data_IF_071795371488
#
_entry.id   IF_071795371488
#
_cell.length_a   1.000
_cell.length_b   1.000
_cell.length_c   1.000
_cell.angle_alpha   90.00
_cell.angle_beta   90.00
_cell.angle_gamma   90.00
#
_symmetry.space_group_name_H-M   'P 1'
#
loop_
_entity.id
_entity.type
_entity.pdbx_description
1 polymer ?
#
# COMPACT_ATOMS: atom_id res chain seq x y z
N UNK A 1 -69.71 -18.34 7.81
CA UNK A 1 -68.64 -18.63 9.22
C UNK A 1 -67.02 -19.21 8.49
N UNK A 2 -66.48 -17.76 8.86
CA UNK A 2 -66.25 -17.22 9.03
C UNK A 2 -64.61 -16.35 8.71
N UNK A 3 -64.65 -14.87 8.58
CA UNK A 3 -63.18 -14.58 8.07
C UNK A 3 -62.55 -13.87 9.24
N UNK A 4 -61.60 -14.58 9.02
CA UNK A 4 -60.27 -14.03 10.08
C UNK A 4 -59.18 -12.92 9.63
N UNK A 5 -59.18 -11.23 10.04
CA UNK A 5 -58.43 -10.72 8.98
C UNK A 5 -56.86 -10.57 10.24
N UNK A 6 -56.14 -11.07 9.35
CA UNK A 6 -54.63 -11.05 9.75
C UNK A 6 -54.25 -9.39 9.75
N UNK A 7 -53.89 -8.23 10.71
CA UNK A 7 -53.37 -7.16 10.58
C UNK A 7 -52.05 -6.96 10.22
N UNK A 8 -51.41 -6.01 9.56
CA UNK A 8 -49.62 -5.87 10.07
C UNK A 8 -49.95 -4.81 10.93
N UNK A 9 -48.79 -5.16 11.84
CA UNK A 9 -48.01 -4.46 12.76
C UNK A 9 -46.83 -3.65 12.08
N UNK A 10 -46.30 -2.41 11.99
CA UNK A 10 -45.17 -1.51 11.74
C UNK A 10 -44.52 -1.64 13.14
N UNK A 11 -43.29 -1.87 12.75
CA UNK A 11 -42.45 -1.57 13.92
C UNK A 11 -42.48 0.61 13.86
N UNK A 12 -42.36 0.93 15.06
CA UNK A 12 -42.33 2.26 15.10
C UNK A 12 -40.96 2.89 14.84
N UNK A 13 -40.42 3.83 14.41
CA UNK A 13 -39.69 4.81 14.22
C UNK A 13 -38.89 4.99 15.24
N UNK A 14 -37.20 4.59 15.17
CA UNK A 14 -36.66 5.60 16.29
C UNK A 14 -36.43 7.09 15.43
N UNK A 15 -36.48 7.81 16.70
CA UNK A 15 -35.68 9.32 16.65
C UNK A 15 -34.28 9.52 16.64
N UNK A 16 -34.08 10.49 15.20
CA UNK A 16 -32.70 10.65 15.44
C UNK A 16 -32.72 11.93 15.71
N UNK A 17 -31.49 12.13 16.67
CA UNK A 17 -31.68 13.61 17.20
C UNK A 17 -30.63 14.71 16.15
N UNK A 18 -30.84 15.79 16.22
CA UNK A 18 -30.09 16.95 15.37
C UNK A 18 -29.02 17.31 15.37
N UNK A 19 -28.14 17.58 14.38
CA UNK A 19 -27.07 17.81 14.10
C UNK A 19 -25.90 17.94 15.58
N UNK A 20 -25.01 17.65 15.31
CA UNK A 20 -23.69 18.35 16.21
C UNK A 20 -23.02 19.24 15.18
N UNK A 21 -23.18 20.20 14.89
CA UNK A 21 -21.74 21.08 14.24
C UNK A 21 -20.60 20.68 14.81
N UNK A 22 -19.80 20.37 13.81
CA UNK A 22 -17.97 19.72 14.26
C UNK A 22 -17.66 21.04 14.18
N UNK A 23 -17.04 21.25 15.57
CA UNK A 23 -16.52 22.67 16.38
C UNK A 23 -15.04 22.88 15.72
N UNK A 24 -14.77 23.67 14.64
CA UNK A 24 -13.46 23.86 13.94
C UNK A 24 -12.41 24.33 15.65
N UNK A 25 -11.52 23.27 16.43
CA UNK A 25 -10.76 23.41 17.31
C UNK A 25 -9.67 23.46 16.64
N UNK A 26 -9.55 25.34 16.49
CA UNK A 26 -7.90 26.07 16.10
C UNK A 26 -6.84 25.30 16.74
N UNK A 27 -5.96 24.49 16.42
CA UNK A 27 -4.07 23.95 17.06
C UNK A 27 -3.59 25.35 17.03
N UNK A 28 -3.47 26.15 18.03
CA UNK A 28 -2.24 27.31 18.16
C UNK A 28 -0.93 26.71 18.62
N UNK A 29 -0.32 26.62 17.74
CA UNK A 29 1.00 26.36 17.79
C UNK A 29 1.65 27.58 17.98
N UNK A 30 2.11 27.99 19.76
CA UNK A 30 2.55 29.38 19.88
C UNK A 30 4.11 28.81 19.66
N UNK A 31 4.58 29.27 18.49
CA UNK A 31 6.18 29.67 18.29
C UNK A 31 6.51 31.40 18.07
N UNK A 32 7.00 31.66 19.42
CA UNK A 32 7.44 32.43 19.90
C UNK A 32 8.84 33.36 18.35
N UNK A 33 8.77 33.98 18.00
CA UNK A 33 9.21 35.20 17.50
C UNK A 33 10.59 35.06 16.67
N UNK A 34 10.61 35.32 15.19
CA UNK A 34 11.43 36.74 15.29
C UNK A 34 11.09 37.08 13.80
N UNK A 35 11.01 38.59 13.43
CA UNK A 35 10.11 39.57 12.95
C UNK A 35 11.30 39.76 11.81
N UNK A 36 10.15 39.62 10.72
CA UNK A 36 10.30 40.49 9.10
C UNK A 36 9.62 40.63 8.62
N UNK A 37 8.92 41.68 8.45
CA UNK A 37 8.10 42.65 7.88
C UNK A 37 8.56 42.71 6.16
N UNK A 38 6.94 41.88 6.23
CA UNK A 38 6.50 42.03 4.27
C UNK A 38 5.62 42.81 3.86
N UNK A 39 5.64 44.03 3.59
CA UNK A 39 4.41 45.14 3.17
C UNK A 39 3.34 44.13 2.29
N UNK A 40 2.22 43.94 3.12
CA UNK A 40 0.66 43.69 1.86
C UNK A 40 0.77 44.62 0.48
N UNK A 41 0.05 43.69 -0.11
CA UNK A 41 -0.69 44.13 -1.55
C UNK A 41 -2.15 43.15 -1.36
N UNK A 42 -3.21 43.65 -1.39
CA UNK A 42 -4.46 42.81 -1.49
C UNK A 42 -4.13 43.03 -3.08
N UNK A 43 -4.77 41.62 -3.47
CA UNK A 43 -5.34 41.91 -4.95
C UNK A 43 -6.07 40.81 -5.18
N UNK A 44 -7.51 41.52 -5.37
CA UNK A 44 -9.19 40.46 -5.43
C UNK A 44 -9.24 40.13 -6.85
N UNK A 45 -9.26 38.78 -7.46
CA UNK A 45 -9.49 38.18 -8.70
C UNK A 45 -9.29 36.51 -8.76
N UNK A 46 -10.49 36.05 -8.79
CA UNK A 46 -11.62 35.76 -9.94
C UNK A 46 -10.54 34.45 -11.08
N UNK A 47 -11.36 33.20 -11.54
CA UNK A 47 -11.26 32.23 -11.95
C UNK A 47 -11.45 31.20 -11.75
N UNK A 48 -12.23 30.55 -11.98
CA UNK A 48 -13.27 29.82 -12.53
C UNK A 48 -12.03 29.15 -13.27
N UNK A 49 -12.33 27.94 -13.42
CA UNK A 49 -12.56 26.51 -14.55
C UNK A 49 -11.54 26.78 -16.04
N UNK A 50 -10.76 25.99 -16.36
CA UNK A 50 -11.06 24.90 -17.16
C UNK A 50 -10.12 23.88 -18.11
N UNK A 51 -10.25 22.71 -17.47
CA UNK A 51 -9.50 21.56 -18.47
C UNK A 51 -8.86 21.61 -19.68
N UNK A 52 -7.72 20.55 -19.80
CA UNK A 52 -7.28 20.13 -20.92
C UNK A 52 -6.58 20.15 -21.61
N UNK A 53 -5.36 20.01 -22.38
CA UNK A 53 -5.00 19.27 -23.21
C UNK A 53 -4.00 19.62 -24.19
N UNK A 54 -3.18 18.27 -24.11
CA UNK A 54 -2.42 17.57 -25.36
C UNK A 54 -1.33 18.43 -26.34
N UNK A 55 -0.81 17.70 -26.59
CA UNK A 55 0.59 18.06 -27.87
C UNK A 55 1.85 18.86 -27.73
N UNK A 56 2.67 18.08 -27.27
CA UNK A 56 3.60 17.42 -29.07
C UNK A 56 4.32 18.63 -29.55
N UNK A 57 5.75 18.30 -29.31
CA UNK A 57 6.89 18.54 -30.37
C UNK A 57 6.54 19.47 -31.26
N UNK A 58 7.62 20.58 -30.87
CA UNK A 58 8.06 21.74 -32.24
C UNK A 58 9.11 22.36 -31.67
N UNK A 59 10.30 21.90 -32.27
CA UNK A 59 11.15 22.66 -32.07
C UNK A 59 11.16 24.49 -33.05
N UNK A 60 11.88 25.22 -32.42
CA UNK A 60 11.83 26.61 -32.54
C UNK A 60 12.34 27.60 -31.89
N UNK A 61 13.83 27.79 -32.33
CA UNK A 61 14.55 28.99 -32.10
C UNK A 61 13.79 30.21 -32.64
N UNK A 62 13.93 31.16 -31.37
CA UNK A 62 13.50 32.37 -31.45
C UNK A 62 14.04 33.41 -30.48
N UNK A 63 14.66 34.55 -30.54
CA UNK A 63 14.83 35.82 -30.63
C UNK A 63 14.14 36.51 -29.60
N UNK A 64 14.48 36.91 -28.29
CA UNK A 64 13.43 37.90 -27.82
C UNK A 64 14.42 39.55 -28.03
N UNK A 65 13.57 40.21 -28.19
CA UNK A 65 14.57 41.36 -28.72
C UNK A 65 14.14 42.98 -27.30
N UNK A 66 14.49 43.37 -27.73
CA UNK A 66 14.64 44.94 -26.98
C UNK A 66 13.28 45.40 -26.68
N UNK A 67 13.10 46.25 -25.87
CA UNK A 67 12.19 46.93 -25.49
C UNK A 67 12.57 48.07 -23.96
N UNK A 68 13.26 49.20 -23.97
CA UNK A 68 13.25 50.65 -24.08
C UNK A 68 11.57 50.84 -24.00
N UNK A 69 11.29 51.99 -23.01
CA UNK A 69 11.95 52.67 -22.28
C UNK A 69 11.03 53.19 -21.25
N UNK A 70 11.13 54.28 -20.53
CA UNK A 70 10.71 55.01 -19.90
C UNK A 70 10.50 55.09 -18.60
N UNK A 71 10.57 56.00 -17.38
CA UNK A 71 11.12 57.16 -16.88
C UNK A 71 10.15 57.84 -16.29
N UNK A 72 10.73 58.18 -15.14
CA UNK A 72 10.29 59.02 -14.15
C UNK A 72 11.09 59.48 -13.16
N UNK A 73 12.05 60.63 -13.23
CA UNK A 73 13.07 60.95 -12.45
C UNK A 73 12.86 61.43 -11.28
N UNK A 74 13.69 61.76 -10.19
CA UNK A 74 14.00 62.75 -8.98
C UNK A 74 15.07 62.95 -8.98
N UNK A 75 15.70 64.05 -9.02
CA UNK A 75 16.68 65.03 -8.35
C UNK A 75 17.91 63.95 -7.82
N UNK A 76 19.41 64.87 -8.78
CA UNK A 76 20.97 64.42 -8.18
C UNK A 76 21.13 65.72 -7.34
N UNK A 77 21.42 65.15 -6.30
CA UNK A 77 22.46 65.51 -5.42
C UNK A 77 23.35 65.46 -5.26
N UNK A 78 24.55 66.55 -6.19
CA UNK A 78 25.97 65.95 -6.50
C UNK A 78 26.78 66.18 -4.90
N UNK A 79 26.49 65.31 -3.99
CA UNK A 79 27.70 65.21 -3.23
C UNK A 79 29.14 64.12 -3.64
N UNK A 80 30.11 65.58 -3.69
CA UNK A 80 31.14 64.65 -4.37
C UNK A 80 31.71 63.90 -3.42
N UNK A 81 32.33 62.38 -3.88
CA UNK A 81 32.87 61.44 -3.86
C UNK A 81 34.31 61.88 -4.24
N UNK A 82 35.04 62.25 -3.55
CA UNK A 82 36.34 62.31 -3.74
C UNK A 82 37.19 61.04 -4.24
N UNK A 83 37.43 61.32 -5.60
CA UNK A 83 38.26 60.24 -6.19
C UNK A 83 39.50 59.77 -5.59
N UNK A 84 39.70 59.51 -4.75
CA UNK A 84 41.04 59.15 -4.37
C UNK A 84 41.69 58.39 -5.78
N UNK A 85 42.84 58.85 -5.67
CA UNK A 85 43.49 58.03 -6.71
C UNK A 85 44.21 56.85 -6.96
N UNK A 86 44.31 56.58 -8.01
CA UNK A 86 44.42 55.14 -8.72
C UNK A 86 45.96 54.81 -7.33
N UNK A 87 45.80 53.22 -6.56
CA UNK A 87 46.78 53.10 -5.69
C UNK A 87 47.67 52.10 -6.44
N UNK A 88 48.87 52.81 -7.14
CA UNK A 88 49.46 51.91 -7.67
C UNK A 88 49.96 50.46 -6.71
N UNK A 89 49.87 49.83 -7.87
CA UNK A 89 49.79 48.02 -8.11
C UNK A 89 51.15 47.69 -7.49
N UNK A 90 51.75 47.24 -6.33
CA UNK A 90 52.57 46.71 -5.75
C UNK A 90 52.79 45.03 -5.93
N UNK A 91 53.24 44.90 -6.91
CA UNK A 91 53.79 43.38 -7.17
C UNK A 91 53.65 42.33 -5.66
N UNK A 92 52.82 41.58 -6.00
CA UNK A 92 53.14 40.48 -4.81
C UNK A 92 54.51 39.87 -4.80
N UNK A 93 55.27 40.31 -3.39
CA UNK A 93 56.51 39.17 -2.90
C UNK A 93 56.09 37.87 -2.86
N UNK A 94 57.18 37.53 -3.26
CA UNK A 94 57.39 35.52 -3.22
C UNK A 94 57.10 34.91 -2.21
N UNK A 95 57.06 35.63 -1.36
CA UNK A 95 56.82 35.01 0.29
C UNK A 95 55.20 35.06 0.79
N UNK A 96 54.36 36.28 0.03
CA UNK A 96 53.06 36.61 0.20
C UNK A 96 52.68 35.44 -0.84
N UNK A 97 52.41 34.86 -1.86
CA UNK A 97 52.44 33.74 -2.47
C UNK A 97 52.18 32.45 -2.23
N UNK A 98 53.37 32.63 -1.43
CA UNK A 98 54.03 30.86 -0.75
C UNK A 98 52.71 31.10 0.60
N UNK A 99 52.49 31.72 1.78
CA UNK A 99 51.72 31.80 2.38
C UNK A 99 50.03 31.78 2.42
N UNK A 100 49.74 32.96 1.14
CA UNK A 100 48.88 32.29 0.92
C UNK A 100 48.14 31.03 0.04
N UNK A 101 48.96 30.05 -0.60
CA UNK A 101 49.21 28.64 -1.11
C UNK A 101 48.75 27.82 0.44
N UNK A 102 49.48 27.73 1.55
CA UNK A 102 49.06 27.27 2.45
C UNK A 102 48.55 27.56 3.23
N UNK A 103 47.76 28.62 3.25
CA UNK A 103 46.44 28.77 3.50
C UNK A 103 45.12 28.43 3.22
N UNK A 104 45.37 28.37 1.86
CA UNK A 104 44.44 27.93 0.50
C UNK A 104 44.23 26.63 0.83
N UNK A 105 45.41 25.79 0.81
CA UNK A 105 45.52 24.24 1.40
C UNK A 105 44.87 23.52 2.42
N UNK A 106 45.06 24.34 3.32
CA UNK A 106 44.73 24.18 4.49
C UNK A 106 43.19 23.92 4.82
N UNK A 107 42.71 25.61 3.97
CA UNK A 107 41.10 25.78 4.22
C UNK A 107 40.58 24.95 3.11
N UNK A 108 41.07 24.18 1.60
CA UNK A 108 40.65 23.50 1.33
C UNK A 108 40.44 21.87 1.30
N UNK A 109 41.29 21.77 2.10
CA UNK A 109 41.56 20.61 2.94
C UNK A 109 40.33 20.46 4.49
N UNK A 110 40.23 21.14 4.89
CA UNK A 110 39.15 21.14 6.15
C UNK A 110 37.90 21.27 4.77
N UNK A 111 37.55 21.79 4.23
CA UNK A 111 36.11 21.81 3.60
C UNK A 111 36.35 20.51 2.91
N UNK A 112 37.47 20.05 1.99
CA UNK A 112 36.86 18.50 1.87
C UNK A 112 36.48 17.72 2.76
N UNK A 113 37.17 17.67 4.30
CA UNK A 113 36.49 16.69 4.40
C UNK A 113 35.78 17.28 5.56
N UNK A 114 34.95 18.10 5.34
CA UNK A 114 33.50 18.16 5.44
C UNK A 114 33.01 17.30 4.80
N UNK A 115 32.95 17.76 3.50
CA UNK A 115 32.31 17.58 2.32
C UNK A 115 31.92 15.77 2.00
N UNK A 116 33.05 15.28 2.71
CA UNK A 116 33.21 14.20 2.35
C UNK A 116 32.40 13.19 3.33
N UNK A 117 32.46 14.17 4.71
CA UNK A 117 32.01 13.43 6.07
C UNK A 117 30.35 13.62 5.22
N UNK A 118 29.64 15.04 5.18
CA UNK A 118 28.59 15.02 4.81
C UNK A 118 27.83 14.41 3.87
N UNK A 119 28.64 13.87 2.40
CA UNK A 119 28.07 12.71 1.86
C UNK A 119 28.24 11.31 2.35
N UNK A 120 28.97 11.11 3.10
CA UNK A 120 28.53 9.87 4.09
C UNK A 120 27.25 9.50 4.97
N UNK A 121 27.14 10.71 5.82
CA UNK A 121 26.43 11.07 6.74
C UNK A 121 24.93 10.83 5.75
N UNK A 122 24.87 11.49 4.84
CA UNK A 122 23.56 11.54 3.45
C UNK A 122 23.46 10.00 2.93
N UNK A 123 24.19 9.22 2.94
CA UNK A 123 24.17 8.13 2.27
C UNK A 123 23.49 6.88 3.55
N UNK A 124 24.53 6.74 4.35
CA UNK A 124 23.97 6.69 5.97
C UNK A 124 22.60 6.57 6.16
N UNK A 125 22.28 7.88 5.99
CA UNK A 125 20.60 8.34 6.41
C UNK A 125 19.65 7.58 5.74
N UNK A 126 19.77 7.55 3.94
CA UNK A 126 19.17 7.42 3.04
C UNK A 126 19.08 5.41 3.13
N UNK A 127 20.13 4.97 3.37
CA UNK A 127 19.80 3.13 4.39
C UNK A 127 19.04 3.11 4.87
N UNK A 128 19.01 4.12 6.00
CA UNK A 128 18.29 3.92 7.65
C UNK A 128 16.95 3.95 6.78
N UNK A 129 16.73 4.91 6.23
CA UNK A 129 15.26 5.54 5.86
C UNK A 129 14.51 4.37 4.94
N UNK A 130 15.11 4.15 3.96
CA UNK A 130 14.68 3.05 3.48
C UNK A 130 14.06 1.83 3.49
N UNK A 131 15.57 1.03 4.99
CA UNK A 131 15.22 0.26 5.59
C UNK A 131 13.35 0.19 6.52
N UNK A 132 13.29 1.47 7.16
CA UNK A 132 12.48 1.97 7.59
C UNK A 132 11.22 1.93 7.49
N UNK A 133 11.30 2.57 6.15
CA UNK A 133 10.09 2.79 5.11
C UNK A 133 10.06 1.01 4.12
N UNK A 134 10.50 0.24 4.34
CA UNK A 134 10.19 -0.71 3.76
C UNK A 134 9.53 -1.92 4.79
N UNK A 135 10.23 -1.53 6.28
CA UNK A 135 9.89 -1.83 7.43
C UNK A 135 8.04 -1.87 7.06
N UNK A 136 7.86 -0.38 7.69
CA UNK A 136 6.89 0.41 7.52
C UNK A 136 5.38 -0.14 6.51
N UNK A 137 5.77 -0.23 5.50
CA UNK A 137 5.56 -0.68 4.26
C UNK A 137 5.15 -2.84 4.75
N UNK A 138 5.86 -3.10 5.28
CA UNK A 138 5.26 -4.80 5.32
C UNK A 138 4.69 -4.82 6.08
N UNK A 139 4.69 -4.06 7.55
CA UNK A 139 3.28 -4.30 8.39
C UNK A 139 2.35 -3.53 8.38
N UNK A 140 2.55 -3.18 6.79
CA UNK A 140 0.59 -2.63 6.16
C UNK A 140 0.50 -4.25 5.55
N UNK A 141 1.37 -4.55 4.58
CA UNK A 141 0.86 -5.30 3.60
C UNK A 141 0.56 -6.65 3.89
N UNK A 142 1.35 -7.57 5.05
CA UNK A 142 1.11 -8.99 5.34
C UNK A 142 -0.12 -8.79 6.37
N UNK A 143 -0.17 -7.93 7.22
CA UNK A 143 -1.45 -7.84 7.63
C UNK A 143 -2.88 -7.90 6.88
N UNK A 144 -2.49 -7.18 6.47
CA UNK A 144 -3.65 -6.90 4.95
C UNK A 144 -4.53 -7.83 4.10
N UNK A 145 -3.40 -8.47 3.60
CA UNK A 145 -3.57 -9.95 3.08
C UNK A 145 -4.12 -11.75 3.95
N UNK A 146 -2.77 -11.19 5.22
CA UNK A 146 -3.90 -12.28 6.39
C UNK A 146 -5.21 -12.10 7.34
N UNK A 147 -5.81 -11.22 7.26
CA UNK A 147 -6.75 -10.55 7.68
C UNK A 147 -8.13 -11.08 7.39
N UNK A 148 -7.94 -11.10 5.84
CA UNK A 148 -9.15 -12.01 5.57
C UNK A 148 -9.66 -13.38 5.43
N UNK A 149 -7.86 -14.00 6.01
CA UNK A 149 -8.25 -15.39 6.27
C UNK A 149 -9.05 -15.94 7.36
N UNK A 150 -10.21 -16.86 7.20
CA UNK A 150 -11.00 -17.46 8.16
C UNK A 150 -11.19 -18.64 8.40
N UNK A 151 -10.80 -18.99 10.01
CA UNK A 151 -11.18 -20.58 10.17
C UNK A 151 -12.70 -20.78 10.53
N UNK A 152 -13.16 -21.88 10.65
CA UNK A 152 -14.12 -22.35 11.59
C UNK A 152 -13.87 -23.32 12.25
N UNK A 153 -12.80 -24.05 12.57
CA UNK A 153 -12.02 -25.24 13.50
C UNK A 153 -12.41 -26.55 13.10
N UNK A 154 -12.80 -26.90 11.90
CA UNK A 154 -12.81 -27.54 10.68
C UNK A 154 -11.90 -27.40 9.23
N UNK A 155 -12.59 -26.48 9.01
CA UNK A 155 -11.44 -26.11 7.53
C UNK A 155 -10.49 -24.62 8.26
N UNK A 156 -9.86 -24.14 7.32
CA UNK A 156 -8.83 -22.67 7.41
C UNK A 156 -8.65 -22.52 5.93
N UNK A 157 -8.57 -21.17 5.96
CA UNK A 157 -7.99 -20.99 4.59
C UNK A 157 -5.75 -20.82 4.81
N UNK A 158 -5.58 -21.50 5.58
CA UNK A 158 -4.18 -21.83 5.80
C UNK A 158 -4.31 -23.59 5.22
N UNK A 159 -3.20 -23.50 4.23
CA UNK A 159 -3.42 -24.50 3.50
C UNK A 159 -2.18 -25.36 4.03
N UNK A 160 -0.79 -24.22 4.67
CA UNK A 160 0.33 -24.78 5.35
C UNK A 160 0.91 -23.79 5.86
N UNK A 161 1.29 -24.02 6.84
CA UNK A 161 2.24 -23.27 7.61
C UNK A 161 3.34 -23.59 8.89
N UNK A 162 4.54 -22.83 8.58
CA UNK A 162 5.64 -22.96 9.28
C UNK A 162 6.06 -21.46 9.72
N UNK A 163 7.05 -21.29 10.69
CA UNK A 163 7.56 -20.10 11.54
C UNK A 163 8.26 -19.37 10.35
N UNK A 164 8.21 -19.28 9.05
CA UNK A 164 8.98 -18.53 8.24
C UNK A 164 8.34 -18.72 6.75
N UNK A 165 7.24 -19.83 6.15
CA UNK A 165 6.46 -19.61 5.43
C UNK A 165 5.42 -19.86 5.82
N UNK A 166 4.30 -19.44 4.92
CA UNK A 166 2.25 -19.83 4.98
C UNK A 166 2.51 -19.98 3.61
N UNK A 167 1.15 -21.06 3.10
CA UNK A 167 0.64 -20.84 2.25
C UNK A 167 -0.54 -20.93 2.50
N UNK A 168 -1.82 -19.82 1.89
CA UNK A 168 -3.24 -19.33 2.20
C UNK A 168 -3.71 -19.20 1.15
N UNK A 169 -5.80 -18.74 0.96
CA UNK A 169 -6.11 -18.77 0.26
C UNK A 169 -6.51 -17.55 0.40
N UNK A 170 -5.95 -16.05 -0.64
CA UNK A 170 -5.77 -14.91 -0.41
C UNK A 170 -7.36 -15.02 -0.95
N UNK A 171 -7.89 -13.93 -0.40
CA UNK A 171 -9.57 -13.77 -0.97
C UNK A 171 -9.09 -12.64 -2.08
N UNK A 172 -10.04 -12.57 -3.32
CA UNK A 172 -9.79 -11.46 -3.93
C UNK A 172 -11.17 -10.60 -4.54
N UNK A 173 -12.20 -11.67 -3.98
CA UNK A 173 -13.62 -11.00 -4.58
C UNK A 173 -14.57 -12.01 -3.84
N UNK A 174 -15.75 -11.04 -3.76
CA UNK A 174 -17.00 -11.06 -3.42
C UNK A 174 -17.93 -10.92 -4.39
N UNK A 175 -19.39 -11.75 -4.39
CA UNK A 175 -20.37 -11.72 -5.04
C UNK A 175 -21.35 -12.12 -5.14
N UNK A 176 -22.25 -12.25 -5.79
CA UNK A 176 -23.57 -13.21 -5.25
C UNK A 176 -23.77 -13.82 -6.61
N UNK A 177 -24.23 -15.33 -6.72
CA UNK A 177 -24.60 -15.58 -7.83
C UNK A 177 -26.19 -15.50 -8.28
N UNK A 178 -26.50 -15.23 -9.80
CA UNK A 178 -27.72 -15.24 -9.97
C UNK A 178 -28.29 -16.08 -11.14
N UNK A 179 -27.39 -17.32 -11.47
CA UNK A 179 -27.85 -18.36 -12.32
C UNK A 179 -26.44 -18.96 -11.79
N UNK A 180 -27.20 -20.62 -11.88
CA UNK A 180 -26.40 -21.74 -11.87
C UNK A 180 -26.69 -23.07 -12.67
N UNK A 181 -25.88 -23.59 -12.78
CA UNK A 181 -25.97 -24.72 -13.77
C UNK A 181 -24.61 -25.79 -13.17
N UNK A 182 -24.68 -26.79 -13.67
CA UNK A 182 -23.47 -27.74 -13.13
C UNK A 182 -21.99 -27.77 -13.85
N UNK A 183 -22.14 -26.60 -14.83
CA UNK A 183 -21.12 -26.38 -15.45
C UNK A 183 -20.72 -24.88 -15.26
N UNK A 184 -21.83 -24.10 -14.96
CA UNK A 184 -21.69 -22.18 -15.14
C UNK A 184 -22.32 -21.92 -14.04
N UNK A 185 -21.44 -20.62 -13.73
CA UNK A 185 -21.95 -20.02 -12.08
C UNK A 185 -22.09 -18.53 -12.63
N UNK A 186 -22.93 -18.16 -12.93
CA UNK A 186 -22.69 -16.30 -13.16
C UNK A 186 -22.94 -15.68 -11.89
N UNK A 187 -22.15 -14.93 -11.77
CA UNK A 187 -21.92 -13.87 -10.46
C UNK A 187 -22.64 -12.32 -10.44
N UNK A 188 -23.72 -11.99 -10.21
CA UNK A 188 -24.08 -10.19 -10.78
C UNK A 188 -22.82 -8.98 -10.86
N UNK A 189 -22.76 -8.78 -11.64
CA UNK A 189 -22.01 -7.55 -11.83
C UNK A 189 -22.87 -5.88 -11.79
N UNK A 190 -23.17 -5.42 -11.33
CA UNK A 190 -24.53 -4.48 -11.41
C UNK A 190 -23.92 -3.03 -10.45
N UNK A 191 -24.52 -1.91 -11.02
CA UNK A 191 -24.18 -0.84 -10.18
C UNK A 191 -24.75 -0.69 -8.62
N UNK A 192 -25.88 -1.90 -8.65
CA UNK A 192 -26.00 -1.96 -7.26
C UNK A 192 -25.67 -3.11 -6.84
N UNK A 193 -25.22 -3.75 -7.16
CA UNK A 193 -24.83 -5.33 -7.02
C UNK A 193 -23.53 -5.65 -7.64
N UNK A 194 -22.59 -5.07 -7.20
CA UNK A 194 -21.26 -5.26 -8.25
C UNK A 194 -20.51 -6.61 -7.20
N UNK A 195 -19.95 -6.91 -8.44
CA UNK A 195 -18.59 -7.95 -7.75
C UNK A 195 -17.38 -7.14 -7.29
N UNK A 196 -17.39 -7.41 -5.75
CA UNK A 196 -16.17 -6.99 -4.82
C UNK A 196 -14.96 -7.53 -4.98
N UNK A 197 -14.10 -7.19 -6.11
CA UNK A 197 -13.11 -7.93 -5.55
C UNK A 197 -11.35 -6.79 -6.25
N UNK A 198 -10.67 -6.87 -6.01
CA UNK A 198 -9.31 -6.16 -6.36
C UNK A 198 -8.69 -5.96 -8.26
N UNK A 199 -9.42 -7.07 -8.35
CA UNK A 199 -9.40 -7.14 -9.81
C UNK A 199 -10.40 -8.57 -10.21
N UNK A 200 -10.44 -8.62 -11.59
CA UNK A 200 -10.77 -9.78 -12.25
C UNK A 200 -11.21 -10.84 -11.92
N UNK A 201 -12.15 -12.06 -11.67
CA UNK A 201 -11.45 -13.49 -11.90
C UNK A 201 -10.53 -13.86 -13.15
N UNK A 202 -9.74 -14.76 -12.73
CA UNK A 202 -8.56 -15.24 -13.74
C UNK A 202 -8.56 -16.97 -14.03
N UNK A 203 -9.10 -16.97 -15.21
CA UNK A 203 -8.85 -19.33 -15.07
C UNK A 203 -8.21 -19.46 -15.01
N UNK A 204 -8.20 -20.65 -14.36
CA UNK A 204 -6.20 -21.30 -13.83
C UNK A 204 -5.84 -20.87 -12.69
N UNK A 205 -5.74 -19.73 -12.81
CA UNK A 205 -5.03 -19.22 -11.34
C UNK A 205 -5.68 -18.72 -10.33
N UNK A 206 -7.36 -18.06 -10.23
CA UNK A 206 -8.22 -18.30 -9.06
C UNK A 206 -8.61 -19.78 -9.18
N UNK A 207 -9.17 -19.46 -7.86
CA UNK A 207 -10.37 -20.76 -7.41
C UNK A 207 -11.77 -19.38 -7.02
N UNK A 208 -12.92 -20.49 -6.77
CA UNK A 208 -13.84 -19.98 -6.67
C UNK A 208 -14.71 -20.97 -5.20
N UNK A 209 -15.34 -20.35 -4.04
CA UNK A 209 -16.06 -20.95 -3.06
C UNK A 209 -17.51 -20.38 -3.51
N UNK A 210 -18.09 -21.36 -3.29
CA UNK A 210 -19.60 -21.26 -3.75
C UNK A 210 -20.40 -21.85 -2.25
N UNK A 211 -21.52 -21.27 -1.63
CA UNK A 211 -21.86 -21.95 -0.69
C UNK A 211 -23.02 -22.37 -1.49
N UNK A 212 -23.06 -23.94 -0.27
CA UNK A 212 -23.64 -24.94 -0.99
C UNK A 212 -24.89 -25.25 1.03
N UNK A 213 -26.08 -25.36 0.13
CA UNK A 213 -27.26 -25.32 1.50
C UNK A 213 -28.11 -26.93 0.92
N UNK A 214 -27.61 -27.87 1.90
CA UNK A 214 -28.71 -28.78 0.87
C UNK A 214 -29.84 -29.24 2.10
N UNK A 215 -30.07 -28.67 3.05
CA UNK A 215 -31.12 -28.80 3.75
C UNK A 215 -31.32 -27.48 4.92
N UNK A 216 -32.05 -26.45 4.59
CA UNK A 216 -32.48 -25.27 5.48
C UNK A 216 -32.45 -25.41 6.46
N UNK A 217 -33.21 -26.60 6.77
CA UNK A 217 -33.60 -26.90 8.50
C UNK A 217 -32.24 -27.46 9.05
N UNK A 218 -30.99 -27.94 8.43
CA UNK A 218 -30.46 -28.83 8.99
C UNK A 218 -28.50 -27.11 8.93
N UNK A 219 -28.42 -26.42 9.66
CA UNK A 219 -27.14 -25.99 9.40
C UNK A 219 -26.03 -26.67 9.36
N UNK A 220 -25.85 -27.52 9.83
CA UNK A 220 -24.58 -28.47 10.07
C UNK A 220 -24.23 -28.84 8.20
N UNK A 221 -25.34 -29.07 7.77
CA UNK A 221 -24.22 -29.50 6.90
C UNK A 221 -24.49 -28.73 5.15
N UNK A 222 -24.36 -27.43 5.35
CA UNK A 222 -23.96 -26.23 4.92
C UNK A 222 -22.32 -26.08 4.87
N UNK A 223 -22.18 -25.89 3.58
CA UNK A 223 -20.56 -25.99 2.67
C UNK A 223 -20.15 -25.27 2.19
N UNK A 224 -18.84 -24.98 1.96
CA UNK A 224 -18.47 -24.56 1.04
C UNK A 224 -17.85 -24.99 0.11
N UNK A 225 -18.38 -25.05 -1.32
CA UNK A 225 -17.39 -25.54 -2.16
C UNK A 225 -16.53 -25.23 -2.64
N UNK A 226 -15.81 -25.41 -3.36
CA UNK A 226 -14.04 -24.61 -4.01
C UNK A 226 -14.63 -25.34 -5.42
N UNK A 227 -14.27 -24.87 -6.25
CA UNK A 227 -14.42 -24.89 -7.60
C UNK A 227 -13.53 -24.41 -8.55
N UNK A 228 -13.38 -24.74 -9.65
CA UNK A 228 -11.44 -24.48 -10.40
C UNK A 228 -12.67 -23.86 -11.57
N UNK A 229 -12.31 -22.47 -11.86
CA UNK A 229 -12.52 -21.56 -12.89
C UNK A 229 -11.56 -22.15 -14.16
N UNK A 230 -12.18 -22.51 -15.26
CA UNK A 230 -11.83 -23.35 -16.77
C UNK A 230 -11.88 -22.07 -17.45
N UNK A 231 -13.24 -21.18 -17.37
CA UNK A 231 -13.07 -19.80 -18.32
C UNK A 231 -13.99 -19.13 -17.86
N UNK A 232 -13.60 -17.55 -18.12
CA UNK A 232 -14.17 -16.79 -17.50
C UNK A 232 -14.18 -15.54 -18.41
N UNK A 233 -15.81 -15.17 -18.43
CA UNK A 233 -16.79 -14.29 -19.67
C UNK A 233 -17.63 -13.21 -18.75
N UNK A 234 -16.65 -12.11 -19.21
CA UNK A 234 -17.12 -10.27 -17.93
C UNK A 234 -18.29 -10.08 -19.20
N UNK A 235 -18.57 -10.23 -20.24
CA UNK A 235 -19.46 -9.88 -20.66
C UNK A 235 -21.17 -10.56 -20.88
N UNK A 236 -21.25 -11.18 -19.65
CA UNK A 236 -22.29 -12.13 -19.50
C UNK A 236 -23.86 -11.08 -19.25
N UNK A 237 -24.51 -12.09 -18.87
CA UNK A 237 -26.17 -11.36 -18.58
C UNK A 237 -26.57 -12.01 -17.72
N UNK A 238 -27.39 -12.06 -16.87
CA UNK A 238 -28.52 -12.68 -15.93
C UNK A 238 -29.76 -12.05 -15.83
N UNK A 239 -30.55 -12.06 -17.54
CA UNK A 239 -31.13 -11.65 -17.93
C UNK A 239 -31.07 -10.27 -18.65
N UNK A 240 -31.79 -9.06 -18.02
CA UNK A 240 -31.33 -7.50 -18.33
C UNK A 240 -29.74 -7.29 -17.81
N UNK A 241 -29.53 -7.73 -16.72
CA UNK A 241 -28.43 -7.79 -15.37
C UNK A 241 -27.40 -8.09 -15.90
N UNK A 242 -26.13 -7.20 -16.16
CA UNK A 242 -24.60 -7.74 -16.43
C UNK A 242 -24.28 -8.84 -15.37
N UNK A 243 -23.62 -9.46 -15.74
CA UNK A 243 -23.08 -10.99 -14.89
C UNK A 243 -21.48 -11.30 -15.25
N UNK A 244 -20.60 -11.80 -14.15
CA UNK A 244 -19.74 -12.69 -14.58
C UNK A 244 -20.00 -14.07 -14.70
N UNK A 245 -19.78 -14.62 -15.76
CA UNK A 245 -19.71 -16.27 -16.02
C UNK A 245 -18.69 -16.43 -16.24
N UNK A 246 -18.70 -17.33 -15.27
CA UNK A 246 -17.50 -18.57 -14.73
C UNK A 246 -17.60 -20.11 -15.40
N UNK A 247 -17.03 -20.71 -16.02
CA UNK A 247 -17.18 -22.11 -16.49
C UNK A 247 -16.52 -22.50 -15.48
N UNK A 248 -16.87 -24.00 -15.26
CA UNK A 248 -16.47 -24.71 -14.55
C UNK A 248 -16.24 -26.39 -14.95
N UNK A 249 -15.60 -26.91 -14.32
CA UNK A 249 -16.01 -28.88 -14.46
C UNK A 249 -17.60 -29.13 -13.63
N UNK A 250 -17.78 -29.79 -15.02
CA UNK A 250 -19.37 -30.78 -13.67
C UNK A 250 -19.27 -30.89 -12.45
N UNK A 251 -19.91 -30.06 -11.38
CA UNK A 251 -19.62 -30.53 -9.85
C UNK A 251 -21.11 -30.76 -9.72
N UNK A 252 -22.19 -31.56 -10.43
CA UNK A 252 -23.53 -31.75 -9.97
C UNK A 252 -23.15 -32.95 -8.96
N UNK A 253 -22.31 -33.96 -9.45
CA UNK A 253 -21.66 -35.63 -8.67
C UNK A 253 -21.12 -34.92 -7.26
N UNK A 254 -20.67 -33.67 -6.79
CA UNK A 254 -20.54 -33.25 -5.63
C UNK A 254 -21.42 -32.80 -4.44
N UNK A 255 -22.87 -33.09 -4.65
CA UNK A 255 -23.90 -32.21 -4.32
C UNK A 255 -24.72 -33.19 -4.14
N UNK A 256 -25.13 -33.31 -2.68
CA UNK A 256 -26.56 -34.55 -2.44
C UNK A 256 -27.80 -34.49 -3.46
N UNK A 257 -28.20 -33.53 -3.31
CA UNK A 257 -29.46 -33.31 -4.14
C UNK A 257 -29.11 -32.58 -5.35
N UNK A 258 -28.10 -32.60 -6.06
CA UNK A 258 -27.76 -31.83 -7.07
C UNK A 258 -27.68 -30.26 -7.08
N UNK A 259 -27.87 -29.70 -8.40
CA UNK A 259 -27.49 -28.31 -8.65
C UNK A 259 -28.53 -27.12 -7.56
N UNK A 260 -29.86 -27.98 -7.38
CA UNK A 260 -30.55 -27.21 -6.11
C UNK A 260 -29.84 -26.86 -5.21
N UNK A 261 -28.96 -27.51 -4.61
CA UNK A 261 -28.19 -26.88 -3.12
C UNK A 261 -27.33 -25.55 -3.32
N UNK A 262 -26.98 -25.65 -4.48
CA UNK A 262 -26.64 -23.97 -5.05
C UNK A 262 -27.61 -23.16 -4.70
N UNK A 263 -27.76 -22.43 -3.87
CA UNK A 263 -28.81 -21.11 -3.38
C UNK A 263 -28.05 -20.25 -4.68
N UNK A 264 -29.28 -19.81 -5.54
CA UNK A 264 -29.03 -18.63 -6.09
C UNK A 264 -29.84 -17.48 -5.49
N UNK A 265 -28.35 -16.36 -5.48
CA UNK A 265 -28.62 -15.21 -4.85
C UNK A 265 -27.20 -15.56 -3.54
N UNK A 266 -27.15 -16.55 -3.57
CA UNK A 266 -25.52 -16.98 -2.36
C UNK A 266 -24.69 -16.51 -2.86
N UNK A 267 -23.40 -16.44 -1.83
CA UNK A 267 -22.31 -15.61 -1.87
C UNK A 267 -21.41 -16.71 -3.08
N UNK A 268 -20.62 -15.96 -3.79
CA UNK A 268 -19.70 -16.74 -3.99
C UNK A 268 -18.44 -15.63 -3.62
N UNK A 269 -17.19 -16.32 -3.33
CA UNK A 269 -16.05 -15.75 -3.29
C UNK A 269 -14.79 -16.19 -3.81
N UNK A 270 -14.28 -15.42 -4.41
CA UNK A 270 -12.88 -15.70 -5.54
C UNK A 270 -11.50 -15.81 -4.49
N UNK A 271 -10.78 -16.71 -4.60
CA UNK A 271 -9.52 -16.25 -3.87
C UNK A 271 -8.31 -16.99 -5.12
N UNK A 272 -7.26 -16.71 -4.57
CA UNK A 272 -6.01 -16.89 -5.31
C UNK A 272 -5.14 -17.98 -4.10
N UNK A 273 -4.65 -18.78 -4.68
CA UNK A 273 -3.24 -19.54 -3.46
C UNK A 273 -2.02 -19.15 -3.40
N UNK A 274 -1.89 -18.40 -2.60
CA UNK A 274 -0.92 -17.65 -1.96
C UNK A 274 0.47 -18.26 -1.53
N UNK A 275 1.56 -18.06 -1.59
CA UNK A 275 2.81 -18.33 -0.64
C UNK A 275 3.10 -17.07 -0.30
N UNK A 276 3.61 -16.87 0.85
CA UNK A 276 4.68 -16.11 1.48
C UNK A 276 5.93 -16.46 2.16
N UNK A 277 6.92 -16.35 2.07
CA UNK A 277 8.22 -16.86 2.87
C UNK A 277 9.15 -16.11 2.44
N UNK A 278 11.23 -16.41 2.96
CA UNK A 278 11.93 -15.89 2.33
C UNK A 278 12.33 -16.27 0.95
N UNK A 279 12.90 -15.30 0.45
CA UNK A 279 13.46 -15.54 -0.58
C UNK A 279 15.08 -14.45 -0.98
N UNK A 280 16.09 -14.79 -1.38
CA UNK A 280 17.51 -14.65 -1.68
C UNK A 280 17.69 -14.11 -3.14
N UNK A 281 17.70 -13.01 -3.18
CA UNK A 281 18.20 -11.97 -4.29
C UNK A 281 18.79 -11.01 -4.01
N UNK A 282 20.06 -11.21 -4.82
CA UNK A 282 21.12 -10.02 -4.81
C UNK A 282 21.94 -10.04 -3.55
N UNK A 283 21.90 -11.20 -3.05
CA UNK A 283 23.01 -11.69 -1.99
C UNK A 283 22.11 -11.25 -0.59
N UNK A 284 20.86 -10.84 -0.65
CA UNK A 284 20.21 -10.56 0.32
C UNK A 284 18.89 -11.44 0.69
N UNK A 285 18.32 -11.36 1.57
CA UNK A 285 16.69 -12.29 1.86
C UNK A 285 15.92 -11.06 1.83
N UNK A 286 14.83 -11.57 0.94
CA UNK A 286 13.52 -10.54 0.90
C UNK A 286 12.07 -11.65 1.51
N UNK A 287 10.87 -10.97 1.90
CA UNK A 287 9.98 -11.96 1.76
C UNK A 287 9.67 -11.62 0.60
N UNK A 288 9.48 -12.87 -0.15
CA UNK A 288 8.83 -12.81 -1.45
C UNK A 288 7.54 -13.74 -0.61
N UNK A 289 6.86 -13.33 -2.18
CA UNK A 289 5.51 -14.07 -2.20
C UNK A 289 5.71 -14.51 -3.62
N UNK A 290 4.47 -15.72 -4.17
CA UNK A 290 4.20 -16.55 -4.94
C UNK A 290 2.40 -16.58 -5.05
N UNK A 291 2.23 -16.41 -6.23
CA UNK A 291 0.49 -17.69 -6.83
C UNK A 291 0.88 -18.71 -6.99
N UNK A 292 1.01 -19.37 -5.78
CA UNK A 292 0.82 -21.01 -6.34
C UNK A 292 -0.28 -21.74 -7.27
N UNK A 293 -1.39 -21.36 -7.05
CA UNK A 293 -2.61 -21.77 -7.99
C UNK A 293 -2.31 -21.35 -9.08
N UNK A 294 -1.49 -20.22 -9.51
CA UNK A 294 -0.89 -19.55 -10.61
C UNK A 294 -0.02 -20.05 -11.49
N UNK A 295 0.62 -20.98 -10.36
CA UNK A 295 1.78 -22.07 -11.53
C UNK A 295 3.44 -21.48 -11.17
N UNK A 296 3.29 -19.95 -10.91
CA UNK A 296 4.47 -19.52 -10.03
C UNK A 296 5.70 -20.40 -9.57
N UNK A 297 6.27 -20.94 -10.29
CA UNK A 297 7.80 -21.89 -9.73
C UNK A 297 8.32 -21.08 -8.14
N UNK A 298 8.43 -19.97 -8.32
CA UNK A 298 9.64 -19.26 -7.54
C UNK A 298 9.07 -18.44 -6.83
N UNK A 299 9.28 -17.80 -5.69
CA UNK A 299 8.61 -16.36 -4.57
C UNK A 299 9.53 -15.49 -5.46
N UNK A 300 8.64 -14.31 -6.09
CA UNK A 300 9.14 -13.35 -6.03
C UNK A 300 9.82 -12.22 -4.52
N UNK A 301 10.74 -11.43 -5.07
CA UNK A 301 11.07 -10.52 -3.97
C UNK A 301 9.93 -9.25 -3.77
N UNK A 302 9.33 -9.03 -2.60
CA UNK A 302 7.77 -8.27 -2.11
C UNK A 302 8.62 -7.10 -1.49
N UNK A 303 9.21 -7.41 -0.40
CA UNK A 303 9.56 -6.99 0.97
C UNK A 303 11.00 -7.27 1.75
N UNK A 304 12.03 -6.21 1.49
CA UNK A 304 13.25 -6.17 2.28
C UNK A 304 14.55 -5.41 1.51
N UNK A 305 15.45 -5.11 2.47
CA UNK A 305 16.30 -6.36 2.69
C UNK A 305 15.62 -6.93 4.36
N UNK A 306 15.83 -8.20 4.32
CA UNK A 306 15.24 -8.15 5.65
C UNK A 306 16.80 -9.16 6.22
N UNK A 307 16.91 -9.58 7.75
CA UNK A 307 17.53 -10.44 8.29
C UNK A 307 17.54 -12.08 7.42
N UNK A 308 18.18 -12.87 8.07
CA UNK A 308 18.21 -14.39 7.49
C UNK A 308 16.52 -14.97 8.12
N UNK A 309 16.34 -14.47 9.26
CA UNK A 309 15.65 -14.72 10.55
C UNK A 309 14.30 -13.50 10.24
N UNK A 310 14.47 -12.46 9.51
CA UNK A 310 13.67 -11.83 9.35
C UNK A 310 12.24 -11.72 9.12
N UNK A 311 11.73 -12.77 8.60
CA UNK A 311 10.18 -13.07 8.25
C UNK A 311 9.82 -14.17 9.44
N UNK A 312 9.34 -14.19 10.61
CA UNK A 312 8.90 -14.85 11.34
C UNK A 312 7.12 -15.22 11.92
N UNK A 313 6.50 -15.99 11.84
CA UNK A 313 5.13 -16.34 12.25
C UNK A 313 5.02 -17.09 12.80
N UNK A 314 4.33 -16.79 14.46
CA UNK A 314 3.78 -17.26 15.36
C UNK A 314 2.39 -17.19 15.13
N UNK A 315 1.77 -18.64 15.36
CA UNK A 315 -0.10 -19.13 14.96
C UNK A 315 -0.36 -19.64 16.73
N UNK A 316 -1.45 -18.52 17.23
CA UNK A 316 -1.94 -18.89 18.82
C UNK A 316 -3.34 -19.37 17.73
N UNK A 317 -4.02 -20.19 19.01
CA UNK A 317 -4.99 -20.69 19.13
C UNK A 317 -5.84 -19.95 20.16
N UNK A 318 -7.61 -20.69 20.30
CA UNK A 318 -8.38 -19.63 20.86
C UNK A 318 -7.95 -19.10 22.78
N UNK A 319 -7.18 -20.12 23.04
CA UNK A 319 -6.70 -19.95 24.44
C UNK A 319 -5.19 -19.11 24.42
N UNK A 320 -4.80 -18.61 23.08
CA UNK A 320 -3.40 -18.15 23.46
C UNK A 320 -2.66 -18.91 23.32
N UNK A 321 -2.41 -20.16 23.04
CA UNK A 321 -1.20 -21.49 22.84
C UNK A 321 -0.89 -21.30 21.82
N UNK A 322 0.41 -21.55 21.65
CA UNK A 322 1.06 -21.56 20.14
C UNK A 322 0.74 -22.66 19.55
N UNK A 323 0.05 -22.93 18.83
CA UNK A 323 -0.41 -23.51 17.87
C UNK A 323 0.68 -24.24 16.38
N UNK A 324 0.33 -24.99 15.95
CA UNK A 324 0.84 -26.18 14.65
C UNK A 324 -0.70 -26.76 14.06
N UNK A 325 -1.34 -26.65 14.21
CA UNK A 325 -2.62 -26.87 13.65
C UNK A 325 -3.35 -25.80 12.96
N UNK A 326 -3.96 -25.28 11.96
CA UNK A 326 -4.19 -24.67 10.76
C UNK A 326 -5.59 -24.20 11.20
N UNK A 327 -6.54 -25.30 11.49
CA UNK A 327 -7.76 -25.18 11.94
C UNK A 327 -7.91 -24.49 13.46
N UNK A 328 -6.56 -24.34 14.16
CA UNK A 328 -7.03 -24.32 15.46
C UNK A 328 -6.68 -22.57 15.49
N UNK A 329 -5.48 -21.90 14.31
CA UNK A 329 -5.22 -20.69 14.32
C UNK A 329 -6.46 -19.22 14.48
N UNK A 330 -6.40 -18.59 15.93
CA UNK A 330 -7.13 -17.77 15.97
C UNK A 330 -6.49 -16.45 15.69
N UNK A 331 -5.34 -16.50 16.16
CA UNK A 331 -4.29 -15.14 15.81
C UNK A 331 -2.82 -15.51 15.18
N UNK A 332 -2.16 -14.63 14.48
CA UNK A 332 -0.96 -14.62 13.86
C UNK A 332 0.19 -13.81 14.22
N UNK A 333 0.65 -13.67 15.22
CA UNK A 333 2.28 -12.59 14.93
C UNK A 333 2.69 -12.38 14.44
N UNK A 334 3.32 -11.60 13.46
CA UNK A 334 4.36 -11.38 12.50
C UNK A 334 5.46 -10.20 12.93
N UNK A 335 6.43 -11.01 12.56
CA UNK A 335 7.66 -10.16 12.96
C UNK A 335 8.69 -9.95 11.73
N UNK A 336 8.65 -8.98 11.74
CA UNK A 336 9.41 -8.60 10.67
C UNK A 336 10.93 -7.65 11.28
N UNK A 337 12.10 -8.72 10.67
CA UNK A 337 13.66 -8.17 11.11
C UNK A 337 14.23 -7.49 9.47
N UNK A 338 14.21 -6.29 9.61
CA UNK A 338 14.65 -5.81 8.34
C UNK A 338 16.54 -5.28 8.66
N UNK A 339 17.23 -4.80 7.88
CA UNK A 339 18.51 -4.58 7.60
C UNK A 339 19.12 -3.70 6.68
N UNK A 340 20.31 -2.41 6.96
CA UNK A 340 20.10 -1.85 5.81
C UNK A 340 20.91 -2.67 4.40
N UNK A 341 20.73 -2.46 3.40
CA UNK A 341 21.51 -3.12 2.37
C UNK A 341 22.58 -3.18 2.58
N UNK A 342 23.66 -1.74 2.69
CA UNK A 342 25.33 -1.55 3.27
C UNK A 342 25.67 -1.27 4.40
N UNK A 343 26.44 -2.42 4.44
CA UNK A 343 26.95 -1.09 6.13
C UNK A 343 27.30 0.13 6.36
N UNK A 344 26.72 1.08 6.53
CA UNK A 344 27.32 2.17 7.43
C UNK A 344 27.83 2.69 8.14
N UNK A 345 28.31 3.80 8.26
CA UNK A 345 28.98 4.26 9.34
C UNK A 345 28.79 5.70 10.10
N UNK A 346 28.35 6.09 11.31
CA UNK A 346 27.52 6.68 12.44
C UNK A 346 28.17 7.74 12.42
N UNK A 347 29.61 7.57 12.33
CA UNK A 347 30.86 8.70 13.08
C UNK A 347 32.18 8.37 12.44
N UNK A 348 32.68 9.42 12.69
CA UNK A 348 33.89 9.05 12.32
C UNK A 348 34.92 8.50 13.39
N UNK A 349 36.03 7.15 12.86
CA UNK A 349 36.19 6.22 13.57
C UNK A 349 35.04 4.93 14.06
N UNK A 350 34.00 5.09 13.66
CA UNK A 350 32.91 4.06 13.62
C UNK A 350 33.02 2.96 12.79
N UNK A 351 33.25 1.42 12.93
CA UNK A 351 33.38 0.58 11.92
C UNK A 351 31.93 0.24 11.08
N UNK A 352 31.83 0.32 9.61
CA UNK A 352 30.71 0.28 8.99
C UNK A 352 30.54 -1.33 9.78
N UNK A 353 28.66 -0.84 9.83
CA UNK A 353 28.00 -2.60 10.44
C UNK A 353 26.38 -1.87 9.97
N UNK A 354 26.17 -2.87 9.78
CA UNK A 354 24.32 -3.21 9.04
C UNK A 354 23.74 -2.46 10.56
N UNK A 355 22.54 -1.34 10.12
CA UNK A 355 21.86 -1.46 11.24
C UNK A 355 20.76 -2.21 10.95
N UNK A 356 19.86 -2.20 11.93
CA UNK A 356 18.31 -3.19 12.16
C UNK A 356 17.68 -2.87 12.65
N UNK A 357 16.61 -3.35 12.37
CA UNK A 357 15.03 -2.82 13.13
C UNK A 357 14.34 -3.57 13.17
N UNK A 358 13.42 -3.97 13.85
CA UNK A 358 12.71 -5.21 14.03
C UNK A 358 10.77 -4.31 14.52
N UNK A 359 10.15 -4.76 13.49
CA UNK A 359 8.07 -4.38 13.90
C UNK A 359 8.14 -5.69 13.96
N UNK A 360 6.51 -5.39 14.84
CA UNK A 360 5.42 -6.53 15.07
C UNK A 360 4.06 -6.12 14.78
N UNK A 361 3.60 -7.03 14.02
CA UNK A 361 1.96 -7.08 13.75
C UNK A 361 1.59 -8.10 14.19
N UNK A 362 0.28 -7.90 14.66
CA UNK A 362 -0.81 -8.88 14.76
C UNK A 362 -1.88 -8.89 14.01
N UNK A 363 -2.79 -10.03 13.76
CA UNK A 363 -3.82 -10.35 13.04
C UNK A 363 -4.72 -11.46 13.76
N UNK A 364 -6.23 -10.91 13.77
CA UNK A 364 -6.93 -11.79 14.42
C UNK A 364 -7.79 -12.52 13.18
N UNK A 365 -7.80 -14.12 13.01
CA UNK A 365 -8.55 -14.33 12.03
C UNK A 365 -9.93 -14.08 12.34
N UNK A 366 -10.79 -13.58 10.82
CA UNK A 366 -11.92 -14.18 10.89
C UNK A 366 -13.10 -15.49 11.22
N UNK A 367 -13.87 -15.31 12.20
CA UNK A 367 -14.63 -16.50 12.51
C UNK A 367 -13.71 -17.06 13.98
N UNK A 368 -12.55 -16.71 13.92
CA UNK A 368 -12.21 -17.01 15.04
C UNK A 368 -12.41 -17.03 16.67
N UNK A 369 -13.73 -16.29 16.79
CA UNK A 369 -13.45 -16.22 18.45
C UNK A 369 -13.97 -17.44 19.03
#
# INVERSE_FOLDING_TARGET
MGYGSFASRHPAGRNYPPDRQLDRSDVYLECHGERWAVGGRKDEGVLEHQWDGWHAAGAGYRHLSSRTADGHGYSCNHSQVRMTMAKSASGFTLTELMIALVVFALAAGSIGRILINSQRLSRAQVEVVNMQSNLRTGVLVVPSELRELATDGTNSDILSMTSSNITFRAMRGLGFTCSVTSTRIKILDTGTVPFYGSRSIISGRDRIIVFVESDPDFPTDDRWLVLTPTAVDLTNNCGPRNAIMITVADFSGQLTNGISDVVVGGPVRSFEVMELGPVTSGGHTWLGARSVSGGQANLQPVLGPLETNGFELEYFDVAGTTTTVPADVRQIRITLRGSTEHAVSRGLGDTPALVRDTLVATVTLRNGS
#
